data_IF_848311409910
#
_entry.id   IF_848311409910
#
_cell.length_a   1.000
_cell.length_b   1.000
_cell.length_c   1.000
_cell.angle_alpha   90.00
_cell.angle_beta   90.00
_cell.angle_gamma   90.00
#
_symmetry.space_group_name_H-M   'P 1'
#
loop_
_entity.id
_entity.type
_entity.pdbx_description
1 polymer ?
#
# COMPACT_ATOMS: atom_id res chain seq x y z
N UNK A 1 7.50 -1.94 17.48
CA UNK A 1 6.22 -1.16 16.80
C UNK A 1 5.55 -1.42 18.23
N UNK A 2 5.54 0.09 18.86
CA UNK A 2 4.24 -0.23 19.87
C UNK A 2 2.54 0.03 18.63
N UNK A 3 2.25 -0.84 18.52
CA UNK A 3 0.44 -0.66 18.59
C UNK A 3 -0.14 -0.02 19.58
N UNK A 4 0.43 0.58 19.58
CA UNK A 4 -0.69 1.67 20.24
C UNK A 4 -2.09 2.71 19.55
N UNK A 5 -2.95 2.17 19.52
CA UNK A 5 -3.99 2.69 19.18
C UNK A 5 -4.33 2.05 18.40
N UNK A 6 -4.59 0.76 17.91
CA UNK A 6 -5.77 -0.42 17.20
C UNK A 6 -6.93 -0.22 17.95
N UNK A 7 -7.94 0.71 17.93
CA UNK A 7 -8.89 0.61 18.92
C UNK A 7 -9.88 -0.31 17.74
N UNK A 8 -10.28 -1.71 17.64
CA UNK A 8 -10.91 -2.91 17.03
C UNK A 8 -12.22 -2.47 18.63
N UNK A 9 -13.43 -1.66 17.81
CA UNK A 9 -14.33 -1.41 18.80
C UNK A 9 -15.19 -2.90 18.56
N UNK A 10 -15.20 -3.56 19.93
CA UNK A 10 -16.25 -4.72 19.86
C UNK A 10 -17.58 -4.52 19.26
N UNK A 11 -17.86 -5.73 18.47
CA UNK A 11 -18.44 -5.96 17.56
C UNK A 11 -19.24 -5.32 16.51
N UNK A 12 -18.15 -4.73 15.29
CA UNK A 12 -18.06 -4.23 14.15
C UNK A 12 -17.56 -5.68 13.83
N UNK A 13 -18.45 -6.37 12.60
CA UNK A 13 -17.97 -6.74 11.63
C UNK A 13 -17.16 -6.27 10.93
N UNK A 14 -16.26 -5.63 10.52
CA UNK A 14 -15.32 -4.66 9.91
C UNK A 14 -14.80 -5.66 9.10
N UNK A 15 -15.40 -5.57 7.49
CA UNK A 15 -14.69 -6.64 6.60
C UNK A 15 -12.95 -6.24 6.17
N UNK A 16 -12.49 -4.64 6.76
CA UNK A 16 -11.39 -4.57 6.53
C UNK A 16 -10.24 -5.89 6.84
N UNK A 17 -8.94 -5.72 5.85
CA UNK A 17 -8.16 -6.71 6.04
C UNK A 17 -6.79 -6.45 6.81
N UNK A 18 -7.25 -5.18 7.38
CA UNK A 18 -6.27 -4.48 8.97
C UNK A 18 -7.15 -3.62 9.51
N UNK A 19 -6.86 -3.09 10.72
CA UNK A 19 -7.04 -2.08 11.09
C UNK A 19 -6.66 -0.36 10.63
N UNK A 20 -7.13 0.93 10.55
CA UNK A 20 -6.45 1.99 9.63
C UNK A 20 -4.99 2.42 11.19
N UNK A 21 -4.03 2.06 10.74
CA UNK A 21 -2.46 3.00 11.01
C UNK A 21 -1.84 3.62 9.91
N UNK A 22 -2.09 4.64 10.07
CA UNK A 22 -1.31 5.32 9.20
C UNK A 22 0.19 5.23 9.08
N UNK A 23 0.95 4.83 8.17
CA UNK A 23 1.97 4.64 7.99
C UNK A 23 2.84 6.37 7.84
N UNK A 24 4.01 6.22 8.50
CA UNK A 24 4.65 7.61 8.89
C UNK A 24 5.31 8.13 7.34
N UNK A 25 5.78 9.56 7.21
CA UNK A 25 5.65 9.70 5.93
C UNK A 25 7.12 9.70 5.63
N UNK A 26 8.23 9.65 6.31
CA UNK A 26 9.07 9.16 6.49
C UNK A 26 9.59 7.73 5.68
N UNK A 27 8.42 6.78 6.26
CA UNK A 27 8.52 5.37 5.69
C UNK A 27 7.97 5.56 4.67
N UNK A 28 6.49 6.03 4.59
CA UNK A 28 6.12 6.66 2.95
C UNK A 28 7.13 6.87 1.52
N UNK A 29 7.98 7.76 1.91
CA UNK A 29 9.03 8.15 0.98
C UNK A 29 9.86 7.14 0.79
N UNK A 30 10.51 6.37 2.07
CA UNK A 30 11.20 5.38 1.92
C UNK A 30 10.66 4.47 1.12
N UNK A 31 9.55 4.27 1.29
CA UNK A 31 9.02 2.44 0.27
C UNK A 31 8.79 3.16 -1.01
N UNK A 32 8.34 4.37 -1.46
CA UNK A 32 8.43 5.03 -2.83
C UNK A 32 9.77 5.11 -3.31
N UNK A 33 10.70 5.74 -2.69
CA UNK A 33 12.43 5.62 -3.36
C UNK A 33 12.81 3.74 -3.82
N UNK A 34 12.01 3.08 -2.68
CA UNK A 34 12.83 1.36 -2.47
C UNK A 34 12.18 1.21 -3.43
N UNK A 35 10.70 1.37 -4.12
CA UNK A 35 10.14 0.75 -5.30
C UNK A 35 10.75 1.49 -6.51
N UNK A 36 11.68 2.72 -6.26
CA UNK A 36 12.11 3.46 -7.66
C UNK A 36 11.33 4.25 -8.76
N UNK A 37 9.79 4.57 -7.78
CA UNK A 37 8.91 5.07 -8.28
C UNK A 37 9.20 6.49 -9.45
N UNK A 38 8.66 6.16 -10.12
CA UNK A 38 9.03 7.76 -11.32
C UNK A 38 7.42 8.25 -12.08
N UNK A 39 7.50 9.30 -12.56
CA UNK A 39 6.44 9.72 -13.23
C UNK A 39 5.59 8.85 -14.56
N UNK A 40 6.29 7.88 -14.71
CA UNK A 40 5.44 6.52 -15.86
C UNK A 40 4.74 5.52 -14.79
N UNK A 41 4.95 5.16 -13.74
CA UNK A 41 3.95 4.51 -12.53
C UNK A 41 2.83 5.24 -12.52
N UNK A 42 2.17 3.68 -12.29
CA UNK A 42 0.57 4.08 -11.48
C UNK A 42 0.95 2.59 -10.31
N UNK A 43 0.93 3.70 -9.15
CA UNK A 43 0.88 3.37 -7.89
C UNK A 43 -0.25 2.65 -7.53
N UNK A 44 -0.66 1.14 -7.11
CA UNK A 44 -2.03 0.81 -6.53
C UNK A 44 -1.83 0.66 -4.99
N UNK A 45 -2.56 1.27 -3.98
CA UNK A 45 -2.47 0.93 -2.44
C UNK A 45 -3.27 0.88 -1.75
N UNK A 46 -3.38 -0.87 -1.62
CA UNK A 46 -4.32 -1.59 -1.16
C UNK A 46 -4.65 -1.57 0.28
N UNK A 47 -5.72 -1.02 0.82
CA UNK A 47 -5.93 -0.12 1.87
C UNK A 47 -5.65 1.35 2.27
N UNK A 48 -5.55 1.92 1.14
CA UNK A 48 -5.32 3.36 1.57
C UNK A 48 -5.50 4.61 2.13
N UNK A 49 -6.61 4.57 3.32
CA UNK A 49 -6.69 5.29 4.57
C UNK A 49 -7.16 6.27 3.87
N UNK A 50 -6.21 7.69 4.65
CA UNK A 50 -6.47 8.47 4.06
C UNK A 50 -5.85 9.20 3.26
N UNK A 51 -5.22 8.29 2.27
CA UNK A 51 -4.89 8.32 0.96
C UNK A 51 -3.05 8.80 0.74
N UNK A 52 -2.63 8.73 1.75
CA UNK A 52 -1.13 9.40 2.22
C UNK A 52 -0.12 9.17 1.11
N UNK A 53 -0.11 7.82 0.98
CA UNK A 53 0.81 6.71 -0.16
C UNK A 53 0.43 7.55 -1.94
N UNK A 54 -0.43 7.18 -1.77
CA UNK A 54 -0.70 7.40 -3.07
C UNK A 54 -0.69 9.29 -3.77
N UNK A 55 -1.32 9.89 -2.86
CA UNK A 55 -0.88 11.28 -2.63
C UNK A 55 0.74 12.04 -3.16
N UNK A 56 1.62 11.30 -1.97
CA UNK A 56 2.99 11.48 -1.93
C UNK A 56 3.57 11.13 -3.32
N UNK A 57 3.16 9.71 -3.78
CA UNK A 57 3.79 9.40 -5.17
C UNK A 57 3.28 10.51 -6.05
N UNK A 58 2.66 11.04 -5.92
CA UNK A 58 1.99 11.81 -7.11
C UNK A 58 2.51 13.66 -6.99
N UNK A 59 2.60 13.89 -5.65
CA UNK A 59 3.14 15.28 -5.16
C UNK A 59 5.17 14.86 -5.54
N UNK A 60 5.58 14.24 -4.89
CA UNK A 60 7.13 13.67 -5.24
C UNK A 60 7.56 13.72 -6.62
N UNK A 61 6.38 12.62 -7.31
CA UNK A 61 7.44 11.73 -8.80
C UNK A 61 6.05 11.73 -9.51
N UNK A 62 5.44 12.96 -9.46
CA UNK A 62 3.88 12.78 -10.57
C UNK A 62 3.55 11.43 -11.27
N UNK A 63 3.90 10.49 -9.89
CA UNK A 63 3.20 9.27 -10.66
C UNK A 63 1.68 9.08 -10.43
N UNK A 64 1.09 8.27 -11.02
CA UNK A 64 -0.40 8.39 -10.94
C UNK A 64 -0.92 7.10 -9.84
N UNK A 65 -1.83 7.27 -9.38
CA UNK A 65 -2.18 6.59 -8.33
C UNK A 65 -3.71 5.82 -8.17
N UNK A 66 -3.84 4.97 -7.39
CA UNK A 66 -5.01 4.28 -7.32
C UNK A 66 -4.80 4.12 -5.55
N UNK A 67 -5.89 4.74 -4.82
CA UNK A 67 -5.85 4.01 -3.13
C UNK A 67 -7.37 2.84 -3.14
N UNK A 68 -7.45 2.10 -2.37
CA UNK A 68 -8.20 1.39 -2.76
C UNK A 68 -8.36 0.74 -0.79
N UNK A 69 -9.70 0.99 -0.21
CA UNK A 69 -10.48 1.27 0.64
C UNK A 69 -11.80 0.72 0.55
N UNK A 70 -12.12 0.34 1.48
CA UNK A 70 -13.61 -0.71 2.23
C UNK A 70 -13.87 0.57 3.25
N UNK A 71 -13.31 1.16 3.45
CA UNK A 71 -14.36 2.24 4.76
C UNK A 71 -14.45 3.13 4.07
N UNK A 72 -15.99 3.81 3.48
CA UNK A 72 -16.48 4.80 2.61
C UNK A 72 -15.72 6.43 3.55
N UNK A 73 -15.29 6.57 4.54
CA UNK A 73 -15.10 7.44 5.63
C UNK A 73 -14.30 7.86 5.45
N UNK A 74 -12.97 6.44 5.09
CA UNK A 74 -11.43 7.01 4.64
C UNK A 74 -11.23 7.59 3.14
N UNK A 75 -11.85 6.91 2.04
CA UNK A 75 -12.21 7.94 0.79
C UNK A 75 -12.43 8.87 0.95
N UNK A 76 -13.70 8.94 1.67
CA UNK A 76 -14.05 11.11 1.58
C UNK A 76 -12.45 11.84 2.23
N UNK A 77 -11.99 11.22 3.27
CA UNK A 77 -10.97 11.94 3.27
C UNK A 77 -9.40 11.98 2.87
N UNK A 78 -9.55 10.96 1.64
CA UNK A 78 -8.45 10.80 1.04
C UNK A 78 -8.53 11.71 -0.42
N UNK A 79 -9.95 11.66 -0.56
CA UNK A 79 -10.57 12.63 -1.62
C UNK A 79 -10.23 14.43 -1.57
N UNK A 80 -10.47 14.33 -0.29
CA UNK A 80 -10.34 15.96 0.33
C UNK A 80 -8.52 16.19 0.52
N UNK A 81 -8.05 15.25 0.95
CA UNK A 81 -6.30 15.59 1.04
C UNK A 81 -6.02 15.15 0.11
N UNK A 82 -6.25 14.83 -1.57
CA UNK A 82 -5.32 14.87 -2.49
C UNK A 82 -6.37 16.43 -3.21
N UNK A 83 -7.43 17.14 -2.88
CA UNK A 83 -7.46 18.19 -3.43
C UNK A 83 -7.11 19.16 -2.95
N UNK A 84 -6.61 19.36 -1.43
CA UNK A 84 -5.39 19.60 -0.50
C UNK A 84 -4.28 19.97 -1.30
N UNK A 85 -3.82 19.24 -1.78
CA UNK A 85 -2.23 18.34 -2.18
C UNK A 85 -2.09 18.93 -3.91
N UNK A 86 -3.27 19.41 -4.13
CA UNK A 86 -3.16 19.79 -5.59
C UNK A 86 -2.90 18.67 -6.93
N UNK A 87 -3.43 17.32 -6.57
CA UNK A 87 -3.25 16.36 -7.18
C UNK A 87 -4.13 15.27 -7.43
N UNK A 88 -5.50 15.89 -7.52
CA UNK A 88 -6.50 15.19 -7.47
C UNK A 88 -6.97 14.93 -9.09
N UNK A 89 -6.18 15.11 -10.44
CA UNK A 89 -6.09 15.29 -11.30
C UNK A 89 -5.10 13.23 -11.74
N UNK A 90 -4.43 13.20 -10.38
CA UNK A 90 -3.16 11.84 -10.82
C UNK A 90 -3.84 11.00 -9.91
N UNK A 91 -4.67 11.27 -8.69
CA UNK A 91 -5.08 10.13 -8.21
C UNK A 91 -6.50 9.80 -8.18
N UNK A 92 -6.78 8.68 -7.81
CA UNK A 92 -8.47 8.26 -7.59
C UNK A 92 -8.51 7.41 -6.69
N UNK A 93 -9.59 7.41 -5.79
CA UNK A 93 -9.89 6.70 -4.75
C UNK A 93 -11.25 5.75 -5.21
N UNK A 94 -11.04 4.59 -4.65
CA UNK A 94 -12.52 4.04 -5.00
C UNK A 94 -12.47 2.57 -3.58
N UNK A 95 -13.85 2.89 -3.29
CA UNK A 95 -14.68 2.41 -2.45
C UNK A 95 -14.49 0.15 -2.76
N UNK A 96 -14.14 -0.18 -2.31
CA UNK A 96 -13.70 -1.88 -2.50
C UNK A 96 -12.97 -2.54 -1.76
N UNK A 97 -13.14 -3.56 -1.50
CA UNK A 97 -12.63 -4.54 -1.06
C UNK A 97 -11.25 -4.90 -1.70
N UNK A 98 -10.32 -4.92 -1.49
CA UNK A 98 -8.76 -5.15 -1.84
C UNK A 98 -8.87 -6.73 -2.67
N UNK A 99 -9.55 -7.48 -2.22
CA UNK A 99 -9.29 -8.88 -2.68
C UNK A 99 -10.35 -8.74 -3.82
N UNK A 100 -10.77 -8.54 -4.49
CA UNK A 100 -11.54 -7.88 -5.66
C UNK A 100 -11.27 -6.98 -6.40
N UNK A 101 -10.04 -6.15 -6.38
CA UNK A 101 -9.72 -4.94 -6.98
C UNK A 101 -8.91 -5.51 -8.53
N UNK A 102 -9.30 -5.20 -9.65
CA UNK A 102 -8.02 -5.54 -10.90
C UNK A 102 -7.02 -4.71 -10.92
N UNK A 103 -5.49 -5.05 -10.54
CA UNK A 103 -4.46 -4.49 -10.62
C UNK A 103 -3.82 -4.50 -11.62
N UNK A 104 -4.45 -4.82 -13.08
CA UNK A 104 -3.82 -5.55 -14.05
C UNK A 104 -3.12 -4.13 -14.47
N UNK A 105 -3.64 -2.89 -14.49
CA UNK A 105 -2.90 -1.57 -14.60
C UNK A 105 -1.22 -1.00 -13.66
N UNK A 106 -1.70 -1.71 -12.40
CA UNK A 106 -0.62 -1.14 -11.63
C UNK A 106 0.50 -1.50 -12.40
N UNK A 107 1.92 -0.80 -11.55
CA UNK A 107 3.21 -0.96 -12.01
C UNK A 107 4.01 -0.94 -10.87
N UNK A 108 3.52 -0.44 -9.43
CA UNK A 108 3.62 -0.49 -7.97
C UNK A 108 2.47 -0.90 -7.56
N UNK A 109 2.34 -1.88 -6.33
CA UNK A 109 0.92 -1.95 -5.46
C UNK A 109 1.94 -1.70 -3.78
N UNK A 110 1.75 -1.18 -2.98
CA UNK A 110 2.00 -1.21 -1.71
C UNK A 110 0.87 -1.38 -0.89
N UNK A 111 1.53 -1.93 0.29
CA UNK A 111 0.82 -2.61 1.48
C UNK A 111 1.62 -2.09 2.75
N UNK A 112 0.52 -2.26 3.37
CA UNK A 112 0.60 -2.32 4.88
C UNK A 112 -0.65 -2.89 5.77
N UNK A 113 -0.54 -4.07 5.35
CA UNK A 113 -1.64 -4.95 6.22
C UNK A 113 -0.85 -6.27 6.78
N UNK A 114 -1.81 -7.34 7.55
CA UNK A 114 -1.09 -8.19 8.43
C UNK A 114 -0.51 -9.16 7.28
N UNK A 115 -0.08 -10.23 7.77
CA UNK A 115 0.39 -11.15 6.85
C UNK A 115 -0.10 -12.05 6.70
N UNK A 116 -1.68 -12.07 7.05
CA UNK A 116 -2.44 -13.18 7.13
C UNK A 116 -3.40 -12.32 5.62
N UNK A 117 -3.35 -11.34 5.46
CA UNK A 117 -3.81 -10.62 4.34
C UNK A 117 -2.96 -10.20 3.10
N UNK A 118 -2.15 -10.22 3.36
CA UNK A 118 -1.00 -10.57 2.30
C UNK A 118 -0.45 -11.87 1.42
N UNK A 119 -1.24 -12.62 2.95
CA UNK A 119 -1.23 -14.29 1.83
C UNK A 119 -2.32 -14.21 1.02
N UNK A 120 -3.20 -13.47 1.34
CA UNK A 120 -4.53 -13.68 0.28
C UNK A 120 -4.51 -13.11 -0.76
N UNK A 121 -3.99 -11.86 -0.83
CA UNK A 121 -3.31 -11.09 -1.80
C UNK A 121 -2.46 -11.75 -3.02
N UNK A 122 -1.92 -12.40 -2.26
CA UNK A 122 -0.45 -12.84 -2.87
C UNK A 122 -0.84 -13.88 -4.22
N UNK A 123 -1.75 -14.86 -4.28
CA UNK A 123 -2.34 -15.55 -5.37
C UNK A 123 -2.92 -14.42 -6.36
N UNK A 124 -3.76 -13.13 -5.98
CA UNK A 124 -4.36 -12.60 -6.82
C UNK A 124 -3.40 -11.31 -7.40
N UNK A 125 -2.21 -11.11 -7.09
CA UNK A 125 -1.17 -9.78 -6.97
C UNK A 125 -0.52 -10.54 -8.13
N UNK A 126 -0.23 -11.75 -7.80
CA UNK A 126 0.94 -13.16 -8.86
C UNK A 126 0.24 -12.95 -10.47
N UNK A 127 -1.09 -13.64 -10.15
CA UNK A 127 -2.15 -13.63 -11.41
C UNK A 127 -1.97 -12.13 -11.96
N UNK A 128 -2.37 -11.31 -11.31
CA UNK A 128 -3.10 -10.26 -12.21
C UNK A 128 -1.75 -8.84 -12.64
N UNK A 129 -0.94 -8.92 -12.06
CA UNK A 129 0.53 -7.92 -11.81
C UNK A 129 1.62 -7.80 -13.16
N UNK A 130 1.75 -7.26 -13.94
CA UNK A 130 2.33 -7.22 -15.45
C UNK A 130 3.78 -8.12 -14.67
N UNK A 131 4.68 -8.28 -15.43
CA UNK A 131 5.94 -9.04 -14.95
C UNK A 131 7.21 -7.27 -15.20
N UNK A 132 7.44 -7.74 -13.94
CA UNK A 132 8.32 -6.24 -13.33
C UNK A 132 8.03 -5.44 -13.06
N UNK A 133 6.66 -5.87 -12.37
CA UNK A 133 5.59 -4.79 -11.30
C UNK A 133 6.12 -4.67 -10.11
N UNK A 134 6.28 -4.25 -8.91
CA UNK A 134 7.22 -3.97 -7.99
C UNK A 134 5.60 -3.73 -6.90
N UNK A 135 6.11 -5.02 -5.59
CA UNK A 135 5.49 -4.84 -4.43
C UNK A 135 6.44 -4.29 -3.21
N UNK A 136 5.96 -3.43 -2.51
CA UNK A 136 6.55 -3.14 -1.44
C UNK A 136 5.62 -3.42 -0.37
N UNK A 137 5.61 -3.73 0.53
CA UNK A 137 5.05 -4.17 2.11
C UNK A 137 5.56 -3.69 3.23
N UNK A 138 5.53 -2.41 4.00
CA UNK A 138 5.73 -2.23 5.38
C UNK A 138 4.88 -3.40 6.62
N UNK A 139 6.25 -4.00 6.94
CA UNK A 139 6.27 -4.65 8.11
C UNK A 139 5.92 -6.11 8.17
N UNK A 140 5.21 -6.66 6.80
CA UNK A 140 4.75 -7.58 6.74
C UNK A 140 5.27 -8.42 5.32
N UNK A 141 5.61 -9.83 5.85
CA UNK A 141 6.54 -10.72 4.68
C UNK A 141 4.82 -11.37 3.82
N UNK A 142 5.36 -12.10 3.01
CA UNK A 142 4.38 -12.63 1.94
C UNK A 142 4.78 -14.19 2.19
N UNK A 143 4.88 -14.88 3.34
CA UNK A 143 5.08 -16.28 3.72
C UNK A 143 6.39 -16.40 3.15
N UNK A 144 6.09 -17.71 2.72
CA UNK A 144 7.78 -18.15 1.81
C UNK A 144 7.99 -17.35 0.76
N UNK A 145 7.46 -16.74 0.18
CA UNK A 145 8.04 -15.51 -1.40
C UNK A 145 8.82 -14.94 -0.96
N UNK A 146 10.71 -15.37 -0.65
CA UNK A 146 11.44 -14.22 -0.26
C UNK A 146 11.86 -12.87 -1.27
N UNK A 147 11.91 -11.58 -0.60
CA UNK A 147 11.99 -10.61 -0.87
C UNK A 147 12.89 -10.55 -1.74
N UNK A 148 13.40 -9.70 -2.57
CA UNK A 148 14.38 -9.34 -3.64
C UNK A 148 15.65 -8.37 -2.73
N UNK A 149 14.45 -7.42 -1.80
CA UNK A 149 15.13 -6.45 -0.82
C UNK A 149 14.23 -6.62 0.31
N UNK A 150 14.92 -6.80 1.50
CA UNK A 150 14.73 -6.17 2.82
C UNK A 150 15.25 -5.46 3.49
N UNK A 151 14.66 -4.25 3.51
CA UNK A 151 15.31 -3.01 4.37
C UNK A 151 14.98 -3.19 5.75
N UNK A 152 15.50 -3.04 6.76
CA UNK A 152 15.51 -2.94 7.79
C UNK A 152 16.11 -1.24 8.47
N UNK A 153 15.08 -0.67 9.19
CA UNK A 153 15.95 0.40 9.17
C UNK A 153 15.08 1.40 10.46
N UNK A 154 15.94 2.19 11.56
CA UNK A 154 15.14 2.68 12.29
C UNK A 154 14.73 4.02 12.24
N UNK A 155 13.35 5.10 12.46
CA UNK A 155 12.78 5.90 12.38
C UNK A 155 13.24 6.72 12.83
N UNK A 156 13.06 7.91 12.69
CA UNK A 156 13.47 9.24 13.79
C UNK A 156 13.17 9.31 15.22
N UNK A 157 11.89 8.40 15.35
CA UNK A 157 11.40 8.80 16.64
C UNK A 157 12.25 6.95 17.24
N UNK A 158 13.05 6.21 16.60
CA UNK A 158 13.91 5.41 16.96
C UNK A 158 12.87 3.81 17.21
N UNK A 159 11.92 4.06 16.33
CA UNK A 159 11.16 2.72 15.64
C UNK A 159 11.83 2.10 14.98
N UNK A 160 12.39 0.64 15.09
CA UNK A 160 12.79 -0.20 13.85
C UNK A 160 11.59 -0.41 13.31
N UNK A 161 11.89 -0.50 11.79
CA UNK A 161 10.84 -0.86 10.46
C UNK A 161 11.52 -1.32 9.26
N UNK A 162 10.51 -2.66 8.71
CA UNK A 162 11.50 -3.09 8.03
C UNK A 162 10.40 -3.13 6.78
N UNK A 163 10.84 -2.76 5.56
CA UNK A 163 10.19 -3.15 4.47
C UNK A 163 10.72 -4.26 3.70
N UNK A 164 9.68 -4.62 2.59
CA UNK A 164 10.13 -5.63 1.69
C UNK A 164 9.75 -5.44 0.28
N UNK A 165 10.70 -6.07 -0.64
CA UNK A 165 10.41 -5.30 -2.23
C UNK A 165 10.53 -6.89 -2.68
N UNK A 166 9.48 -6.71 -3.52
CA UNK A 166 9.41 -7.94 -4.74
C UNK A 166 9.12 -7.25 -5.94
N UNK A 167 10.00 -8.05 -7.07
CA UNK A 167 9.58 -7.70 -8.63
C UNK A 167 8.88 -9.16 -8.90
N UNK A 168 7.62 -8.66 -9.86
CA UNK A 168 7.23 -9.62 -10.27
C UNK A 168 7.94 -10.16 -11.35
N UNK A 169 8.36 -11.72 -11.27
CA UNK A 169 8.89 -12.98 -12.07
C UNK A 169 7.71 -13.14 -13.27
N UNK A 170 6.40 -13.19 -12.99
CA UNK A 170 5.86 -13.69 -13.90
C UNK A 170 4.86 -15.03 -13.20
N UNK A 171 5.55 -15.58 -12.48
CA UNK A 171 5.20 -17.05 -11.59
C UNK A 171 4.08 -16.14 -10.80
N UNK A 172 3.04 -17.55 -11.57
CA UNK A 172 2.06 -17.23 -10.14
C UNK A 172 2.23 -17.98 -8.95
N UNK A 173 1.61 -17.53 -7.82
CA UNK A 173 2.13 -17.48 -6.34
C UNK A 173 0.91 -18.36 -5.43
N UNK A 174 0.56 -19.44 -5.28
CA UNK A 174 -0.52 -19.46 -4.20
C UNK A 174 -0.88 -18.66 -2.97
#
# INVERSE_FOLDING_TARGET
MKLEGIFIAPGQDNPSLAPFVPTPYEVVNRMLTLAEVTSDDVVYDLGSGDGRIVIEAAQRFGARGVGIDIDPQRIAEANANAERAGVQHLVQFIEQDALTVDVSEATVVTLYLLSSSNMKLRPLLTKALPVGARIVSHAFSMGDWEPDVLDKFEDDLGNTRSLYLWRHDGTERP
#
